data_IF_546760564208
#
_entry.id   IF_546760564208
#
_cell.length_a   1.000
_cell.length_b   1.000
_cell.length_c   1.000
_cell.angle_alpha   90.00
_cell.angle_beta   90.00
_cell.angle_gamma   90.00
#
_symmetry.space_group_name_H-M   'P 1'
#
loop_
_entity.id
_entity.type
_entity.pdbx_description
1 polymer ?
#
# COMPACT_ATOMS: atom_id res chain seq x y z
N UNK A 1 -30.88 -4.65 -8.11
CA UNK A 1 -30.30 -4.71 -8.79
C UNK A 1 -28.24 -4.36 -8.53
N UNK A 2 -28.37 -3.93 -7.15
CA UNK A 2 -27.25 -3.53 -6.50
C UNK A 2 -26.18 -5.04 -6.04
N UNK A 3 -27.09 -6.28 -5.93
CA UNK A 3 -26.46 -7.24 -5.37
C UNK A 3 -25.75 -8.02 -6.81
N UNK A 4 -25.77 -7.75 -8.06
CA UNK A 4 -25.43 -8.38 -9.00
C UNK A 4 -24.12 -8.19 -9.72
N UNK A 5 -23.91 -6.63 -9.04
CA UNK A 5 -22.59 -5.71 -9.15
C UNK A 5 -21.43 -6.65 -7.95
N UNK A 6 -21.79 -6.69 -7.13
CA UNK A 6 -21.64 -7.39 -5.56
C UNK A 6 -20.68 -8.74 -6.00
N UNK A 7 -20.77 -9.31 -6.63
CA UNK A 7 -20.73 -10.87 -6.57
C UNK A 7 -19.60 -10.71 -7.87
N UNK A 8 -19.24 -9.85 -8.91
CA UNK A 8 -18.01 -10.03 -9.47
C UNK A 8 -17.59 -9.30 -9.42
N UNK A 9 -16.93 -8.30 -8.58
CA UNK A 9 -15.91 -8.17 -7.97
C UNK A 9 -15.10 -9.01 -7.03
N UNK A 10 -15.60 -9.56 -6.27
CA UNK A 10 -14.95 -10.66 -5.44
C UNK A 10 -13.91 -11.71 -5.83
N UNK A 11 -14.24 -11.89 -7.23
CA UNK A 11 -13.60 -13.08 -7.72
C UNK A 11 -12.46 -12.95 -8.19
N UNK A 12 -11.66 -11.69 -7.78
CA UNK A 12 -10.22 -11.22 -8.83
C UNK A 12 -9.65 -11.11 -7.54
N UNK A 13 -8.88 -12.05 -7.34
CA UNK A 13 -7.90 -12.15 -6.05
C UNK A 13 -7.06 -10.93 -6.26
N UNK A 14 -6.34 -10.34 -5.02
CA UNK A 14 -5.67 -8.31 -6.23
C UNK A 14 -4.09 -8.64 -6.44
N UNK A 15 -4.17 -8.64 -7.84
CA UNK A 15 -2.97 -8.91 -8.16
C UNK A 15 -1.57 -7.92 -7.67
N UNK A 16 -0.48 -8.43 -6.93
CA UNK A 16 0.42 -7.61 -7.31
C UNK A 16 0.86 -6.04 -5.68
N UNK A 17 0.37 -7.07 -4.56
CA UNK A 17 1.32 -6.01 -3.38
C UNK A 17 2.67 -5.94 -3.68
N UNK A 18 3.17 -4.55 -4.37
CA UNK A 18 4.37 -4.33 -4.57
C UNK A 18 5.12 -3.86 -2.97
N UNK A 19 5.21 -5.11 -2.41
CA UNK A 19 5.79 -4.61 -1.07
C UNK A 19 6.54 -3.65 -1.02
N UNK A 20 6.20 -2.43 -0.26
CA UNK A 20 7.12 -1.57 -0.18
C UNK A 20 7.91 -1.72 1.19
N UNK A 21 9.04 -2.39 0.77
CA UNK A 21 9.98 -2.80 2.27
C UNK A 21 10.41 -1.56 2.01
N UNK A 22 10.49 -0.86 3.42
CA UNK A 22 11.71 0.28 4.44
C UNK A 22 12.48 -0.47 4.59
N UNK A 23 13.51 -0.22 4.19
CA UNK A 23 14.53 -1.04 5.29
C UNK A 23 15.04 0.59 6.13
N UNK A 24 15.48 0.09 7.60
CA UNK A 24 16.12 0.86 8.70
C UNK A 24 17.81 0.46 8.49
N UNK A 25 18.56 1.40 8.13
CA UNK A 25 20.05 1.42 7.69
C UNK A 25 20.31 2.48 9.14
N UNK A 26 21.83 1.65 9.73
CA UNK A 26 22.51 2.44 10.51
C UNK A 26 24.17 2.55 9.74
N UNK A 27 24.76 3.94 9.95
CA UNK A 27 25.93 3.83 9.48
C UNK A 27 27.33 3.34 10.83
N UNK A 28 27.78 2.52 9.76
CA UNK A 28 28.77 2.22 11.01
C UNK A 28 29.84 3.42 11.46
N UNK A 29 30.26 3.99 10.26
CA UNK A 29 31.25 5.60 10.67
C UNK A 29 30.62 6.50 11.76
N UNK A 30 29.27 7.26 11.83
CA UNK A 30 28.63 7.57 12.60
C UNK A 30 27.89 7.70 13.17
N UNK A 31 27.51 6.40 13.54
CA UNK A 31 26.01 5.72 14.04
C UNK A 31 24.68 6.67 13.69
N UNK A 32 24.52 7.33 12.80
CA UNK A 32 23.31 7.90 12.48
C UNK A 32 22.53 6.79 11.39
N UNK A 33 20.73 6.82 11.68
CA UNK A 33 20.54 5.97 11.19
C UNK A 33 19.03 6.57 10.74
N UNK A 34 18.75 5.54 9.17
CA UNK A 34 17.58 6.38 8.52
C UNK A 34 16.87 5.07 7.62
N UNK A 35 15.85 5.64 7.33
CA UNK A 35 14.58 4.61 6.38
C UNK A 35 14.82 4.84 5.07
N UNK A 36 15.29 3.65 4.55
CA UNK A 36 15.10 3.95 2.55
C UNK A 36 13.50 2.80 2.43
N UNK A 37 13.13 4.02 1.38
CA UNK A 37 12.05 3.66 0.88
C UNK A 37 12.27 2.53 -0.22
N UNK A 38 13.60 2.37 -0.58
CA UNK A 38 14.10 1.79 -1.94
C UNK A 38 14.73 0.19 -1.53
N UNK A 39 14.28 -0.54 -2.36
CA UNK A 39 15.15 -1.96 -1.83
C UNK A 39 16.99 -1.99 -2.21
N UNK A 40 17.43 -0.56 -2.86
CA UNK A 40 18.74 -0.21 -3.07
C UNK A 40 19.22 0.71 -2.15
N UNK A 41 20.21 0.01 -1.48
CA UNK A 41 21.32 0.85 -0.50
C UNK A 41 21.92 2.12 -1.19
N UNK A 42 21.44 3.35 0.01
CA UNK A 42 21.81 4.75 -0.95
C UNK A 42 23.47 4.25 -1.22
N UNK A 43 24.07 5.36 -1.75
CA UNK A 43 25.59 5.54 -1.89
C UNK A 43 26.45 5.65 -0.73
N UNK A 44 25.77 7.47 -0.29
CA UNK A 44 26.09 8.01 1.06
C UNK A 44 25.50 7.81 2.45
N UNK A 45 26.00 8.00 3.15
CA UNK A 45 25.45 8.41 4.54
C UNK A 45 24.77 9.85 4.54
N UNK A 46 23.70 10.00 5.01
CA UNK A 46 22.86 11.63 4.70
C UNK A 46 24.10 12.09 6.03
N UNK A 47 24.13 11.55 7.08
CA UNK A 47 24.93 12.37 7.84
C UNK A 47 26.18 12.66 7.89
N UNK A 48 27.21 11.80 7.79
CA UNK A 48 28.52 11.92 7.61
C UNK A 48 29.12 11.90 6.43
N UNK A 49 28.46 12.04 5.54
CA UNK A 49 28.36 11.77 3.67
C UNK A 49 29.47 11.22 3.02
N UNK A 50 29.96 10.12 4.53
CA UNK A 50 30.54 8.73 3.71
C UNK A 50 30.10 7.98 2.77
N UNK A 51 30.85 7.49 1.71
CA UNK A 51 30.42 6.27 0.99
C UNK A 51 30.25 4.77 1.78
N UNK A 52 28.90 4.75 1.51
CA UNK A 52 28.46 3.40 1.96
C UNK A 52 28.29 2.50 1.43
N UNK A 53 27.69 2.20 0.31
CA UNK A 53 27.42 1.26 -1.12
C UNK A 53 28.62 0.68 -1.29
N UNK A 54 28.56 -0.75 -1.48
CA UNK A 54 29.61 -1.40 -1.82
C UNK A 54 30.74 -1.60 -0.52
N UNK A 55 30.37 -1.40 0.34
CA UNK A 55 31.32 -0.81 1.59
C UNK A 55 30.85 -1.96 2.69
N UNK A 56 31.20 -2.52 4.01
CA UNK A 56 30.84 -2.97 4.89
C UNK A 56 30.59 -1.70 5.74
N UNK A 57 30.49 -0.61 5.56
CA UNK A 57 30.27 0.36 6.38
C UNK A 57 28.76 0.91 6.96
N UNK A 58 27.96 0.01 6.75
CA UNK A 58 26.70 0.19 7.12
C UNK A 58 26.18 -1.24 7.96
N UNK A 59 24.93 -0.92 8.78
CA UNK A 59 23.85 -2.60 8.96
C UNK A 59 22.58 -2.09 8.83
N UNK A 60 22.06 -3.35 8.34
CA UNK A 60 20.82 -3.42 8.18
C UNK A 60 19.74 -3.73 9.26
N UNK A 61 19.25 -2.64 9.96
CA UNK A 61 18.85 -2.86 11.28
C UNK A 61 17.45 -3.66 11.25
N UNK A 62 16.88 -4.10 10.25
CA UNK A 62 15.11 -4.63 10.15
C UNK A 62 14.87 -4.16 8.92
N UNK A 63 13.59 -5.07 8.34
CA UNK A 63 12.41 -4.25 7.69
C UNK A 63 11.77 -3.84 8.60
N UNK A 64 11.34 -2.47 8.18
CA UNK A 64 10.17 -1.51 9.11
C UNK A 64 9.16 -2.56 8.12
N UNK A 65 8.56 -4.06 8.42
CA UNK A 65 7.10 -4.19 8.27
C UNK A 65 6.52 -2.90 8.83
N UNK A 66 5.56 -2.07 7.92
CA UNK A 66 4.55 -1.48 8.47
C UNK A 66 3.84 -2.04 9.17
N UNK A 67 3.96 -1.77 10.86
CA UNK A 67 3.05 -2.25 11.69
C UNK A 67 1.58 -1.48 11.80
N UNK A 68 0.95 -1.39 10.12
CA UNK A 68 0.00 -1.01 10.34
C UNK A 68 -0.73 -1.97 11.56
N UNK A 69 -0.78 -1.81 12.56
CA UNK A 69 -1.94 -2.35 13.56
C UNK A 69 -2.91 -3.07 12.78
N UNK A 70 -2.91 -4.23 13.61
CA UNK A 70 -4.09 -5.23 12.92
C UNK A 70 -5.19 -5.43 12.11
N UNK A 71 -5.98 -4.02 11.75
CA UNK A 71 -6.92 -3.69 11.82
C UNK A 71 -7.60 -2.84 10.82
N UNK A 72 -5.99 -2.56 10.21
CA UNK A 72 -6.33 -1.56 9.14
C UNK A 72 -5.86 -1.89 7.57
N UNK A 73 -7.25 -1.96 6.32
CA UNK A 73 -6.74 -2.71 5.06
C UNK A 73 -5.44 -1.20 4.36
N UNK A 74 -4.62 -1.80 3.45
CA UNK A 74 -3.91 -0.91 3.49
C UNK A 74 -4.41 0.09 2.08
N UNK A 75 -4.10 1.34 2.47
CA UNK A 75 -4.54 2.30 1.87
C UNK A 75 -4.60 2.53 0.34
N UNK A 76 -3.34 1.45 -0.23
CA UNK A 76 -2.90 0.80 -1.63
C UNK A 76 -3.94 0.26 -1.90
N UNK A 77 -4.08 -1.01 -1.29
CA UNK A 77 -5.48 -1.99 -1.82
C UNK A 77 -6.95 -0.89 -1.79
N UNK A 78 -7.15 -0.28 -1.01
CA UNK A 78 -8.18 0.41 -0.58
C UNK A 78 -8.50 1.68 -2.53
N UNK A 79 -7.34 2.50 -2.79
CA UNK A 79 -7.00 2.73 -4.20
C UNK A 79 -6.98 2.16 -5.14
N UNK A 80 -6.75 0.93 -5.24
CA UNK A 80 -6.70 -0.25 -6.50
C UNK A 80 -8.22 -0.52 -6.45
N UNK A 81 -8.65 -0.72 -5.31
CA UNK A 81 -10.05 -0.66 -5.28
C UNK A 81 -11.37 0.01 -5.46
N UNK A 82 -11.02 1.71 -5.52
CA UNK A 82 -11.72 2.67 -5.78
C UNK A 82 -11.39 2.87 -6.90
N UNK A 83 -10.40 2.50 -7.86
CA UNK A 83 -10.34 2.17 -9.29
C UNK A 83 -10.71 1.56 -10.08
N UNK A 84 -11.26 0.29 -9.66
CA UNK A 84 -12.02 -1.02 -10.18
C UNK A 84 -13.73 -0.74 -10.60
N UNK A 85 -13.87 -0.11 -9.06
CA UNK A 85 -15.54 0.63 -8.85
C UNK A 85 -15.70 1.30 -9.68
N UNK A 86 -14.37 2.57 -9.47
CA UNK A 86 -15.05 3.81 -10.19
C UNK A 86 -15.14 3.94 -12.16
N UNK A 87 -14.12 2.70 -12.16
CA UNK A 87 -14.12 2.06 -13.78
C UNK A 87 -16.25 0.95 -14.11
N UNK A 88 -16.09 0.25 -13.17
CA UNK A 88 -16.98 -0.34 -13.38
C UNK A 88 -18.47 0.43 -13.70
N UNK A 89 -18.72 1.61 -12.62
CA UNK A 89 -19.56 2.34 -12.56
C UNK A 89 -19.99 3.54 -13.46
N UNK A 90 -18.38 3.85 -14.27
CA UNK A 90 -18.47 4.54 -15.51
C UNK A 90 -18.96 4.20 -16.05
N UNK A 91 -19.56 2.77 -16.38
CA UNK A 91 -19.51 2.18 -17.89
C UNK A 91 -21.26 2.04 -17.36
N UNK A 92 -22.10 2.00 -16.33
CA UNK A 92 -23.30 1.61 -16.22
C UNK A 92 -23.98 2.77 -15.88
N UNK A 93 -23.54 3.98 -15.17
CA UNK A 93 -23.52 5.06 -14.59
C UNK A 93 -23.15 6.41 -15.37
N UNK A 94 -22.91 6.47 -16.85
CA UNK A 94 -21.75 7.47 -17.46
C UNK A 94 -22.46 8.96 -17.08
N UNK A 95 -23.59 8.97 -16.76
CA UNK A 95 -24.12 10.90 -16.40
C UNK A 95 -24.24 10.86 -14.69
N UNK A 96 -24.56 9.78 -13.99
CA UNK A 96 -24.84 9.96 -13.32
C UNK A 96 -23.60 9.91 -11.65
N UNK A 97 -23.05 11.22 -11.56
CA UNK A 97 -21.57 11.83 -10.14
C UNK A 97 -22.17 11.04 -9.41
N UNK A 98 -23.15 11.42 -8.82
CA UNK A 98 -23.92 11.58 -7.40
C UNK A 98 -24.31 9.90 -7.00
N UNK A 99 -24.91 9.34 -7.93
CA UNK A 99 -24.97 7.84 -7.80
C UNK A 99 -23.74 6.79 -7.58
N UNK A 100 -22.52 7.49 -8.61
CA UNK A 100 -21.57 6.82 -8.18
C UNK A 100 -20.44 6.74 -7.19
N UNK A 101 -21.04 8.26 -6.43
CA UNK A 101 -19.77 8.59 -5.89
C UNK A 101 -20.52 8.01 -4.44
N UNK A 102 -21.77 7.74 -4.33
CA UNK A 102 -22.56 7.27 -3.32
C UNK A 102 -22.13 5.79 -2.83
N UNK A 103 -22.26 4.93 -4.27
CA UNK A 103 -21.88 3.40 -4.53
C UNK A 103 -20.54 3.14 -4.30
N UNK A 104 -19.68 4.02 -4.67
CA UNK A 104 -18.22 3.98 -4.43
C UNK A 104 -17.97 3.99 -3.19
N UNK A 105 -18.47 4.88 -2.29
CA UNK A 105 -18.27 4.87 -0.94
C UNK A 105 -19.01 3.55 -0.24
N UNK A 106 -20.21 2.97 -0.67
CA UNK A 106 -20.80 2.03 0.28
C UNK A 106 -20.04 0.70 0.13
N UNK A 107 -19.20 0.78 -1.48
CA UNK A 107 -18.45 -0.41 -1.96
C UNK A 107 -17.18 -0.67 -1.01
N UNK A 108 -16.55 0.48 -0.47
CA UNK A 108 -15.46 0.65 -0.19
C UNK A 108 -15.05 0.40 1.35
N UNK A 109 -16.98 0.75 2.11
CA UNK A 109 -16.78 0.58 3.83
C UNK A 109 -17.45 -0.90 3.67
N UNK A 110 -18.02 -1.75 2.67
CA UNK A 110 -18.45 -3.17 2.53
C UNK A 110 -16.71 -3.91 2.25
N UNK A 111 -16.00 -3.39 1.41
CA UNK A 111 -14.65 -4.47 0.90
C UNK A 111 -14.33 -4.13 2.92
N UNK A 112 -14.11 -3.03 3.02
CA UNK A 112 -13.38 -2.96 5.10
C UNK A 112 -13.83 -3.65 5.94
N UNK A 113 -15.12 -4.06 6.07
CA UNK A 113 -15.75 -4.51 6.79
C UNK A 113 -15.55 -6.03 6.19
N UNK A 114 -15.84 -6.64 5.04
CA UNK A 114 -15.44 -8.15 5.00
C UNK A 114 -13.74 -8.46 5.14
N UNK A 115 -12.95 -7.65 4.56
CA UNK A 115 -11.82 -7.91 5.24
C UNK A 115 -11.24 -8.42 6.74
N UNK A 116 -12.47 -7.36 7.37
CA UNK A 116 -12.33 -7.34 8.92
C UNK A 116 -12.49 -9.25 9.07
N UNK A 117 -13.96 -9.52 8.52
CA UNK A 117 -14.30 -10.57 9.12
C UNK A 117 -13.72 -11.99 8.14
N UNK A 118 -12.96 -12.03 7.71
CA UNK A 118 -12.29 -13.06 7.28
C UNK A 118 -10.82 -13.49 7.82
N UNK A 119 -10.63 -13.07 8.63
CA UNK A 119 -10.14 -13.34 10.02
C UNK A 119 -10.16 -14.33 11.01
#
# INVERSE_FOLDING_TARGET
MISMVFEKMFGHAPKNIKENIRYNLLCKNCGYKWNTRESRIPAICPSCKNRIYGTQNFQILGNVQNSTDSNDVPDEMIDDFRKDVRKDLMKDFPHDKRTREELERHMVKEFKKDSRQRK
#
